data_IF_512940425722
#
_entry.id   IF_512940425722
#
_cell.length_a   1.000
_cell.length_b   1.000
_cell.length_c   1.000
_cell.angle_alpha   90.00
_cell.angle_beta   90.00
_cell.angle_gamma   90.00
#
_symmetry.space_group_name_H-M   'P 1'
#
loop_
_entity.id
_entity.type
_entity.pdbx_description
1 polymer ?
#
# COMPACT_ATOMS: atom_id res chain seq x y z
N UNK A 1 30.71 1.23 7.96
CA UNK A 1 30.16 -0.09 7.87
C UNK A 1 29.92 -1.03 6.83
N UNK A 2 30.93 -2.34 7.30
CA UNK A 2 30.48 -3.12 5.73
C UNK A 2 29.60 -4.13 6.58
N UNK A 3 28.78 -4.41 5.86
CA UNK A 3 27.90 -6.13 5.90
C UNK A 3 27.76 -6.78 5.06
N UNK A 4 28.36 -8.00 5.40
CA UNK A 4 28.64 -9.59 4.65
C UNK A 4 27.63 -10.37 4.56
N UNK A 5 26.75 -11.15 3.35
CA UNK A 5 26.16 -12.03 3.58
C UNK A 5 27.00 -13.62 4.17
N UNK A 6 26.38 -14.24 5.03
CA UNK A 6 27.49 -15.65 5.73
C UNK A 6 27.81 -15.78 4.27
N UNK A 7 28.92 -16.62 4.26
CA UNK A 7 29.76 -17.66 3.55
C UNK A 7 29.03 -18.93 3.76
N UNK A 8 28.17 -19.82 2.75
CA UNK A 8 27.85 -20.97 2.88
C UNK A 8 26.43 -21.03 2.92
N UNK A 9 25.47 -19.51 2.97
CA UNK A 9 24.24 -19.78 3.53
C UNK A 9 23.33 -20.61 2.56
N UNK A 10 23.23 -20.14 1.21
CA UNK A 10 22.37 -20.42 0.35
C UNK A 10 22.22 -21.77 0.22
N UNK A 11 23.48 -22.82 0.31
CA UNK A 11 23.02 -24.30 0.00
C UNK A 11 22.10 -25.13 1.80
N UNK A 12 22.61 -24.10 3.00
CA UNK A 12 21.46 -24.73 4.20
C UNK A 12 20.28 -23.92 4.05
N UNK A 13 19.87 -23.20 3.74
CA UNK A 13 18.72 -22.42 2.99
C UNK A 13 18.03 -23.14 2.33
N UNK A 14 18.67 -23.58 0.98
CA UNK A 14 17.76 -24.86 0.07
C UNK A 14 17.33 -25.92 0.65
N UNK A 15 18.54 -26.70 2.31
CA UNK A 15 18.38 -27.77 2.66
C UNK A 15 16.60 -27.72 3.59
N UNK A 16 16.80 -26.25 4.02
CA UNK A 16 15.34 -26.07 5.33
C UNK A 16 14.36 -26.13 4.10
N UNK A 17 14.33 -25.21 3.31
CA UNK A 17 13.27 -25.14 2.18
C UNK A 17 12.79 -26.79 1.45
N UNK A 18 13.92 -27.09 1.24
CA UNK A 18 12.97 -28.66 0.53
C UNK A 18 12.30 -29.25 1.71
N UNK A 19 13.03 -29.29 3.51
CA UNK A 19 12.23 -29.77 4.32
C UNK A 19 10.79 -28.58 4.43
N UNK A 20 10.85 -27.44 4.62
CA UNK A 20 9.73 -27.09 4.56
C UNK A 20 8.55 -27.46 3.26
N UNK A 21 8.54 -27.62 2.09
CA UNK A 21 8.16 -28.12 0.87
C UNK A 21 8.01 -29.77 0.67
N UNK A 22 8.50 -30.44 1.84
CA UNK A 22 8.05 -32.09 2.19
C UNK A 22 7.24 -31.78 3.17
N UNK A 23 7.06 -30.91 4.06
CA UNK A 23 6.14 -30.62 5.07
C UNK A 23 4.83 -30.29 4.71
N UNK A 24 5.11 -29.34 3.47
CA UNK A 24 3.94 -28.50 3.10
C UNK A 24 2.88 -29.66 2.34
N UNK A 25 3.37 -30.42 1.60
CA UNK A 25 3.48 -31.39 0.47
C UNK A 25 2.16 -32.24 1.39
N UNK A 26 3.47 -32.68 2.44
CA UNK A 26 2.37 -33.64 3.28
C UNK A 26 0.89 -33.20 3.53
N UNK A 27 0.95 -32.09 4.04
CA UNK A 27 0.28 -31.61 4.93
C UNK A 27 -0.73 -31.60 3.95
N UNK A 28 -0.64 -31.31 2.75
CA UNK A 28 -1.81 -30.85 1.49
C UNK A 28 -2.54 -32.20 1.58
N UNK A 29 -1.27 -32.86 1.39
CA UNK A 29 -2.41 -34.71 1.03
C UNK A 29 -3.29 -35.05 2.31
N UNK A 30 -2.79 -34.87 3.25
CA UNK A 30 -3.48 -35.51 4.69
C UNK A 30 -4.36 -34.85 5.06
N UNK A 31 -4.71 -33.57 4.95
CA UNK A 31 -5.62 -32.38 5.26
C UNK A 31 -6.19 -31.68 4.41
N UNK A 32 -7.33 -31.91 4.46
CA UNK A 32 -8.63 -31.10 3.83
C UNK A 32 -8.70 -29.75 4.18
N UNK A 33 -8.58 -29.07 5.29
CA UNK A 33 -8.01 -28.06 5.47
C UNK A 33 -6.76 -27.30 5.28
N UNK A 34 -5.98 -28.48 5.30
CA UNK A 34 -4.42 -28.00 4.86
C UNK A 34 -4.29 -27.29 3.62
N UNK A 35 -4.97 -28.73 2.83
CA UNK A 35 -5.48 -27.86 0.97
C UNK A 35 -5.71 -26.62 1.08
N UNK A 36 -6.72 -26.03 2.06
CA UNK A 36 -7.40 -24.52 1.91
C UNK A 36 -6.35 -23.80 2.17
N UNK A 37 -5.26 -23.98 2.65
CA UNK A 37 -4.44 -23.18 3.16
C UNK A 37 -3.13 -22.75 1.72
N UNK A 38 -3.17 -23.36 1.33
CA UNK A 38 -2.47 -23.58 -0.06
C UNK A 38 -0.79 -23.64 0.67
N UNK A 39 -0.23 -24.53 1.61
CA UNK A 39 1.00 -24.58 2.43
C UNK A 39 2.05 -24.37 1.36
N UNK A 40 1.83 -24.96 0.00
CA UNK A 40 2.93 -25.25 -0.93
C UNK A 40 3.41 -24.20 -1.37
N UNK A 41 1.94 -22.90 -1.88
CA UNK A 41 2.40 -21.78 -2.63
C UNK A 41 2.98 -20.97 -1.55
N UNK A 42 2.36 -21.17 -0.03
CA UNK A 42 3.34 -20.00 0.43
C UNK A 42 4.37 -20.41 1.09
N UNK A 43 5.24 -21.48 1.31
CA UNK A 43 6.45 -21.86 1.15
C UNK A 43 7.30 -21.81 0.36
N UNK A 44 6.58 -21.26 -0.93
CA UNK A 44 7.76 -20.70 -2.68
C UNK A 44 7.49 -19.12 -2.53
N UNK A 45 6.68 -18.72 -1.61
CA UNK A 45 6.65 -17.18 -1.43
C UNK A 45 7.61 -17.20 -0.29
N UNK A 46 7.63 -18.00 0.46
CA UNK A 46 8.81 -17.70 1.63
C UNK A 46 10.35 -17.84 1.24
N UNK A 47 10.06 -19.05 -0.05
CA UNK A 47 11.51 -19.46 -0.73
C UNK A 47 12.14 -17.56 -1.45
N UNK A 48 11.07 -17.07 -2.03
CA UNK A 48 11.39 -15.74 -3.06
C UNK A 48 11.90 -14.76 -2.06
N UNK A 49 11.24 -14.62 -0.84
CA UNK A 49 11.45 -13.61 0.19
C UNK A 49 13.07 -14.03 0.57
N UNK A 50 13.09 -15.00 1.16
CA UNK A 50 14.48 -15.75 2.34
C UNK A 50 15.52 -15.38 1.07
N UNK A 51 15.58 -15.71 -0.33
CA UNK A 51 16.43 -15.25 -1.33
C UNK A 51 16.71 -13.86 -1.95
N UNK A 52 15.62 -12.68 -1.43
CA UNK A 52 15.38 -11.48 -1.81
C UNK A 52 16.31 -11.05 -1.09
N UNK A 53 16.17 -11.41 0.68
CA UNK A 53 17.14 -11.07 1.66
C UNK A 53 18.53 -11.52 1.27
N UNK A 54 19.09 -11.90 0.74
CA UNK A 54 20.58 -12.30 0.15
C UNK A 54 21.16 -11.39 -0.65
N UNK A 55 20.59 -10.83 -0.97
CA UNK A 55 20.55 -9.56 -2.15
C UNK A 55 20.49 -8.20 -1.35
N UNK A 56 22.23 -8.44 -1.02
CA UNK A 56 22.19 -6.45 -0.25
C UNK A 56 22.44 -5.60 -1.16
N UNK A 57 22.41 -5.83 -2.05
CA UNK A 57 22.41 -4.55 -3.83
C UNK A 57 20.64 -4.04 -3.41
N UNK A 58 19.84 -4.91 -3.38
CA UNK A 58 18.09 -4.54 -3.06
C UNK A 58 18.05 -3.70 -1.45
N UNK A 59 18.79 -4.28 -0.57
CA UNK A 59 19.12 -3.54 0.76
C UNK A 59 19.65 -1.81 0.68
N UNK A 60 20.98 -1.80 -0.06
CA UNK A 60 21.10 -0.71 -0.24
C UNK A 60 20.22 0.51 -1.33
N UNK A 61 19.39 -0.07 -2.48
CA UNK A 61 18.27 0.22 -2.70
C UNK A 61 17.66 1.33 -2.30
N UNK A 62 17.09 0.27 -1.46
CA UNK A 62 15.50 0.60 -0.38
C UNK A 62 16.29 1.81 0.48
N UNK A 63 17.29 1.50 1.47
CA UNK A 63 18.32 2.68 2.06
C UNK A 63 18.35 3.30 1.42
N UNK A 64 18.74 3.95 0.81
CA UNK A 64 18.81 5.04 -0.51
C UNK A 64 17.64 5.83 -0.27
N UNK A 65 16.84 4.73 -1.26
CA UNK A 65 15.32 5.60 -1.17
C UNK A 65 14.74 6.09 0.15
N UNK A 66 14.92 5.57 1.01
CA UNK A 66 14.40 5.85 2.40
C UNK A 66 15.22 7.01 2.73
N UNK A 67 16.46 7.04 2.28
CA UNK A 67 17.36 8.24 2.40
C UNK A 67 17.25 9.60 1.66
N UNK A 68 16.83 9.42 0.76
CA UNK A 68 16.00 10.50 -0.59
C UNK A 68 14.85 11.09 0.33
N UNK A 69 14.03 10.07 1.00
CA UNK A 69 12.77 10.48 1.70
C UNK A 69 13.09 11.35 2.61
N UNK A 70 13.70 11.21 3.20
CA UNK A 70 14.05 11.66 4.67
C UNK A 70 14.87 12.88 4.57
N UNK A 71 16.02 13.79 3.37
CA UNK A 71 16.51 14.70 3.14
C UNK A 71 16.17 15.48 3.76
N UNK A 72 17.15 15.98 4.94
CA UNK A 72 16.68 17.22 5.64
C UNK A 72 15.90 17.12 6.04
N UNK A 73 15.68 16.27 6.48
CA UNK A 73 14.58 16.11 8.11
C UNK A 73 14.93 15.91 8.92
N UNK A 74 14.36 16.19 10.04
CA UNK A 74 14.67 16.23 11.80
C UNK A 74 14.13 14.95 12.13
N UNK A 75 13.21 14.13 11.60
CA UNK A 75 12.66 12.66 12.02
C UNK A 75 13.40 11.64 11.88
N UNK A 76 14.27 11.22 10.79
CA UNK A 76 14.43 10.16 10.71
C UNK A 76 16.18 10.37 9.66
N UNK A 77 17.09 9.86 10.40
CA UNK A 77 18.07 9.68 9.06
C UNK A 77 18.45 8.12 8.88
N UNK A 78 18.83 8.01 7.78
CA UNK A 78 18.99 6.67 6.77
C UNK A 78 20.74 6.75 6.52
N UNK A 79 21.56 5.50 7.03
CA UNK A 79 23.34 6.04 6.31
C UNK A 79 23.43 6.24 4.70
N UNK A 80 24.36 6.32 4.40
CA UNK A 80 24.75 6.54 3.08
C UNK A 80 25.35 5.55 2.46
N UNK A 81 24.81 4.95 1.38
CA UNK A 81 25.20 3.84 0.93
C UNK A 81 26.44 4.36 -0.15
N UNK A 82 27.61 3.56 -0.25
CA UNK A 82 28.86 3.65 -1.03
C UNK A 82 28.81 2.59 -1.86
N UNK A 83 27.65 2.97 -3.25
CA UNK A 83 27.57 2.33 -4.27
C UNK A 83 29.23 1.58 -4.93
N UNK A 84 30.56 2.22 -4.95
CA UNK A 84 31.38 1.62 -5.67
C UNK A 84 31.91 0.62 -5.29
N UNK A 85 31.49 0.45 -3.51
CA UNK A 85 32.15 -0.90 -2.86
C UNK A 85 30.86 -1.33 -2.78
N UNK A 86 29.76 -1.90 -3.04
CA UNK A 86 28.40 -2.49 -2.96
C UNK A 86 28.54 -3.95 -3.76
N UNK A 87 27.98 -4.64 -3.34
CA UNK A 87 28.07 -6.22 -4.33
C UNK A 87 26.39 -7.05 -3.95
N UNK A 88 26.04 -7.93 -4.41
CA UNK A 88 24.80 -8.41 -3.90
C UNK A 88 25.23 -9.51 -2.47
N UNK A 89 26.53 -9.33 -2.58
CA UNK A 89 26.88 -10.44 -0.96
C UNK A 89 27.70 -9.13 -0.06
N UNK A 90 27.96 -7.77 -0.37
CA UNK A 90 28.40 -6.94 0.50
C UNK A 90 27.71 -5.77 0.24
N UNK A 91 27.77 -5.06 1.17
CA UNK A 91 26.53 -3.62 1.28
C UNK A 91 27.66 -2.72 1.94
N UNK A 92 27.82 -1.85 1.52
CA UNK A 92 29.15 -0.48 2.22
C UNK A 92 28.55 0.79 2.40
N UNK A 93 28.03 0.85 4.10
CA UNK A 93 27.42 1.97 4.08
C UNK A 93 28.29 2.98 5.71
N UNK A 94 27.59 3.99 5.36
CA UNK A 94 28.25 5.25 6.82
C UNK A 94 27.91 4.65 7.95
N UNK A 95 29.10 4.57 8.72
CA UNK A 95 29.06 4.56 9.80
C UNK A 95 28.29 5.82 10.87
N UNK A 96 27.18 5.10 10.99
CA UNK A 96 26.29 5.82 12.30
C UNK A 96 26.99 6.10 13.93
N UNK A 97 26.70 7.17 14.48
CA UNK A 97 26.64 7.46 16.21
C UNK A 97 25.23 7.95 16.84
N UNK A 98 25.12 6.76 17.56
CA UNK A 98 24.05 7.06 18.22
C UNK A 98 23.33 5.93 18.94
N UNK A 99 22.32 5.77 20.08
CA UNK A 99 22.25 5.21 21.15
C UNK A 99 21.10 4.30 20.65
N UNK A 100 21.51 2.45 21.13
CA UNK A 100 19.91 1.39 20.22
C UNK A 100 18.78 2.30 21.09
N UNK A 101 17.76 2.59 20.17
CA UNK A 101 16.84 2.59 21.14
C UNK A 101 16.10 1.66 22.34
N UNK A 102 16.58 0.56 22.80
CA UNK A 102 16.49 -0.46 23.42
C UNK A 102 17.31 -0.19 24.81
N UNK A 103 18.32 0.30 24.45
CA UNK A 103 19.00 1.44 25.96
C UNK A 103 18.49 2.46 26.30
N UNK A 104 17.20 2.09 27.16
CA UNK A 104 16.33 3.20 27.80
C UNK A 104 17.51 4.08 28.86
N UNK A 105 18.67 3.15 29.58
CA UNK A 105 18.92 3.82 30.88
C UNK A 105 19.80 5.40 30.22
N UNK A 106 21.11 4.84 29.07
CA UNK A 106 21.52 5.63 28.10
C UNK A 106 20.92 6.56 27.66
N UNK A 107 20.30 6.46 27.03
CA UNK A 107 18.52 7.59 26.58
C UNK A 107 18.62 8.51 27.63
N UNK A 108 17.90 8.13 28.89
CA UNK A 108 17.06 8.70 30.17
C UNK A 108 19.10 9.64 30.57
N UNK A 109 20.15 8.86 30.90
CA UNK A 109 21.32 9.83 30.88
C UNK A 109 21.96 10.98 30.27
N UNK A 110 21.29 10.75 29.15
CA UNK A 110 21.92 11.68 28.00
C UNK A 110 20.65 12.92 27.71
N UNK A 111 19.21 12.78 28.81
CA UNK A 111 17.91 13.56 29.09
C UNK A 111 17.40 13.76 28.04
N UNK A 112 17.49 12.83 27.02
CA UNK A 112 16.48 12.80 25.48
C UNK A 112 15.24 12.92 26.03
N UNK A 113 14.44 13.48 25.66
CA UNK A 113 13.24 13.39 24.91
C UNK A 113 12.00 12.36 25.06
N UNK A 114 11.83 11.12 25.52
CA UNK A 114 11.38 10.09 25.29
C UNK A 114 9.74 10.18 25.17
N UNK A 115 8.96 11.14 25.41
CA UNK A 115 8.29 11.60 24.72
C UNK A 115 7.90 12.19 23.21
N UNK A 116 8.44 13.22 23.23
CA UNK A 116 9.21 13.50 21.43
C UNK A 116 9.37 12.57 20.97
N UNK A 117 10.34 11.75 21.31
CA UNK A 117 10.86 10.61 20.84
C UNK A 117 10.05 9.52 20.63
N UNK A 118 8.86 9.05 21.51
CA UNK A 118 7.49 8.25 20.91
C UNK A 118 6.57 9.03 19.45
N UNK A 119 6.58 10.39 20.22
CA UNK A 119 6.04 10.98 19.04
C UNK A 119 6.07 11.10 17.70
N UNK A 120 7.40 11.23 17.62
CA UNK A 120 8.05 11.19 16.18
C UNK A 120 8.42 9.60 15.38
N UNK A 121 8.52 8.66 16.75
CA UNK A 121 8.54 7.48 15.89
C UNK A 121 7.05 7.07 14.98
N UNK A 122 5.65 7.71 15.84
CA UNK A 122 4.49 7.73 15.11
C UNK A 122 4.39 8.62 13.74
N UNK A 123 4.90 9.70 13.84
CA UNK A 123 5.07 10.55 12.52
C UNK A 123 5.86 10.35 11.30
N UNK A 124 7.11 9.94 12.02
CA UNK A 124 7.35 8.74 11.12
C UNK A 124 7.27 7.90 10.10
N UNK A 125 6.45 6.60 10.97
CA UNK A 125 5.98 5.43 10.18
C UNK A 125 4.49 6.49 9.20
N UNK A 126 3.55 7.56 9.64
CA UNK A 126 2.65 8.27 8.79
C UNK A 126 2.93 8.81 7.97
N UNK A 127 4.40 9.57 7.60
CA UNK A 127 5.56 10.33 6.73
C UNK A 127 5.53 9.02 5.46
N UNK A 128 6.09 7.72 6.14
CA UNK A 128 6.11 6.87 4.88
C UNK A 128 5.23 6.33 4.24
N UNK A 129 4.45 6.04 5.22
CA UNK A 129 3.07 5.42 4.47
C UNK A 129 2.11 5.88 3.23
N UNK A 130 2.16 7.75 4.02
CA UNK A 130 0.98 8.38 3.40
C UNK A 130 1.76 9.44 2.78
N UNK A 131 2.59 9.96 2.70
CA UNK A 131 3.83 10.73 1.96
C UNK A 131 4.23 10.04 0.94
N UNK A 132 5.18 9.25 1.20
CA UNK A 132 6.21 8.46 0.71
C UNK A 132 5.97 7.26 -0.20
N UNK A 133 4.51 6.68 0.28
CA UNK A 133 4.20 5.29 -0.22
C UNK A 133 5.01 4.25 -0.30
N UNK A 134 6.03 4.59 0.67
CA UNK A 134 7.38 3.37 0.81
C UNK A 134 7.79 3.49 2.37
N UNK A 135 7.75 2.38 3.08
CA UNK A 135 7.69 2.44 3.93
C UNK A 135 8.93 1.46 4.48
N UNK A 136 9.55 1.25 5.59
CA UNK A 136 10.74 0.52 6.34
C UNK A 136 9.29 -0.26 7.31
N UNK A 137 9.48 -1.69 6.58
CA UNK A 137 8.63 -2.73 6.82
C UNK A 137 8.53 -3.74 8.10
N UNK A 138 9.81 -3.32 8.59
CA UNK A 138 10.55 -4.09 9.94
C UNK A 138 11.42 -3.16 11.02
N UNK A 139 10.86 -1.84 11.14
CA UNK A 139 10.95 -1.19 12.48
C UNK A 139 11.00 -1.78 13.27
N UNK A 140 12.07 -3.04 13.62
CA UNK A 140 12.09 -3.51 14.75
C UNK A 140 13.14 -2.81 15.73
N UNK A 141 13.07 -2.46 16.83
CA UNK A 141 13.94 -1.52 17.79
C UNK A 141 15.16 -2.19 17.61
N UNK A 142 15.99 -3.40 17.33
CA UNK A 142 17.35 -3.50 16.83
C UNK A 142 17.26 -3.33 15.56
N UNK A 143 16.66 -2.56 14.93
CA UNK A 143 17.16 -1.88 13.09
C UNK A 143 17.20 -0.45 13.62
N UNK A 144 17.10 0.05 14.71
CA UNK A 144 16.74 1.37 15.14
C UNK A 144 17.62 1.90 16.52
N UNK A 145 18.20 3.29 15.91
CA UNK A 145 19.07 4.01 16.67
C UNK A 145 18.55 5.58 16.95
N UNK A 146 18.81 6.09 17.99
CA UNK A 146 18.84 7.14 18.51
C UNK A 146 19.69 8.27 18.33
N UNK A 147 20.14 8.86 17.73
CA UNK A 147 20.88 10.22 17.66
C UNK A 147 21.03 11.46 18.65
N UNK A 148 21.79 11.37 19.47
CA UNK A 148 21.56 12.07 20.57
C UNK A 148 22.27 13.36 20.68
N UNK A 149 22.61 14.02 19.25
CA UNK A 149 23.28 15.13 19.32
C UNK A 149 22.33 16.67 19.95
N UNK A 150 21.19 16.43 19.08
CA UNK A 150 20.05 17.58 20.11
C UNK A 150 18.77 16.11 20.87
N UNK A 151 19.51 16.28 22.17
CA UNK A 151 18.83 15.16 23.30
C UNK A 151 16.87 15.46 23.38
N UNK A 152 16.60 17.38 23.28
CA UNK A 152 15.53 17.72 22.91
C UNK A 152 14.53 17.46 21.91
N UNK A 153 15.26 17.07 20.63
CA UNK A 153 14.94 16.88 19.45
C UNK A 153 15.29 15.91 18.76
N UNK A 154 15.13 14.76 19.62
CA UNK A 154 15.93 13.05 19.02
C UNK A 154 15.24 12.54 17.70
N UNK A 155 16.05 12.51 17.12
CA UNK A 155 16.31 11.79 15.84
C UNK A 155 16.21 10.23 15.62
N UNK A 156 15.30 9.56 14.68
CA UNK A 156 15.66 8.32 14.83
C UNK A 156 16.44 7.75 13.70
N UNK A 157 17.18 6.79 13.98
CA UNK A 157 17.75 6.35 12.98
C UNK A 157 17.86 5.17 12.81
N UNK A 158 17.61 4.69 11.40
CA UNK A 158 17.54 3.23 10.44
C UNK A 158 18.87 2.87 9.89
N UNK A 159 18.59 1.81 10.02
CA UNK A 159 20.28 1.04 9.48
C UNK A 159 19.54 -0.18 8.82
N UNK A 160 18.92 -0.94 8.92
CA UNK A 160 18.83 -2.16 8.04
C UNK A 160 17.74 -1.87 7.64
N UNK A 161 17.54 -1.90 6.12
CA UNK A 161 16.49 -1.09 5.22
C UNK A 161 16.28 -2.97 4.00
N UNK A 162 16.08 -3.86 4.39
CA UNK A 162 15.85 -5.17 3.75
C UNK A 162 14.51 -5.28 3.57
N UNK A 163 13.81 -5.37 4.41
CA UNK A 163 12.37 -5.90 4.15
C UNK A 163 11.42 -3.89 4.34
N UNK A 164 11.46 -3.85 2.72
CA UNK A 164 10.64 -2.34 3.07
C UNK A 164 8.78 -2.87 2.39
N UNK A 165 7.72 -2.10 2.46
CA UNK A 165 6.42 -1.72 1.75
C UNK A 165 6.87 -0.64 1.00
N UNK A 166 5.97 -0.92 -0.47
CA UNK A 166 5.19 0.17 -1.22
C UNK A 166 3.53 0.13 -0.97
N UNK A 167 3.19 1.00 -1.22
CA UNK A 167 1.31 1.29 -1.48
C UNK A 167 1.36 1.72 -3.10
N UNK A 168 0.08 1.43 -3.68
CA UNK A 168 -0.33 2.27 -4.70
C UNK A 168 -0.88 3.16 -4.37
N UNK A 169 -1.34 4.32 -5.45
CA UNK A 169 -1.98 5.40 -5.17
C UNK A 169 -3.66 5.28 -4.74
N UNK A 170 -3.87 4.42 -5.66
CA UNK A 170 -5.61 3.33 -4.88
C UNK A 170 -5.60 2.79 -3.36
N UNK A 171 -4.14 1.89 -3.15
CA UNK A 171 -4.21 1.92 -2.02
C UNK A 171 -4.14 2.85 -0.48
N UNK A 172 -2.82 3.85 -0.93
CA UNK A 172 -3.54 5.20 -0.10
C UNK A 172 -4.34 5.59 0.09
N UNK A 173 -5.49 6.11 -1.24
CA UNK A 173 -6.65 6.42 -1.16
C UNK A 173 -7.53 5.76 -0.31
N UNK A 174 -7.59 4.34 -0.86
CA UNK A 174 -8.34 3.54 -0.10
C UNK A 174 -7.97 3.47 1.79
N UNK A 175 -6.51 3.45 2.18
CA UNK A 175 -6.64 3.58 3.32
C UNK A 175 -6.89 4.69 4.11
N UNK A 176 -6.85 5.67 3.72
CA UNK A 176 -6.63 7.16 3.79
C UNK A 176 -8.70 7.33 4.44
N UNK A 177 -9.07 7.39 3.20
CA UNK A 177 -10.83 6.85 3.07
C UNK A 177 -11.63 5.76 4.36
N UNK A 178 -10.63 4.79 4.51
CA UNK A 178 -11.27 4.00 5.88
C UNK A 178 -10.86 4.35 6.57
N UNK A 179 -9.63 4.96 7.43
CA UNK A 179 -9.12 5.55 8.15
C UNK A 179 -10.14 6.77 8.75
N UNK A 180 -10.47 7.69 7.43
CA UNK A 180 -11.76 8.86 8.09
C UNK A 180 -13.01 7.99 8.58
N UNK A 181 -13.43 7.28 7.72
CA UNK A 181 -15.05 6.77 8.07
C UNK A 181 -14.70 6.42 8.95
N UNK A 182 -13.67 5.45 9.73
CA UNK A 182 -13.46 5.01 11.07
C UNK A 182 -13.64 6.07 12.22
N UNK A 183 -12.66 7.25 11.84
CA UNK A 183 -12.87 8.10 12.75
C UNK A 183 -14.24 8.25 13.43
N UNK A 184 -14.95 8.81 12.01
CA UNK A 184 -16.32 9.14 11.79
C UNK A 184 -17.51 7.93 12.71
N UNK A 185 -16.83 7.35 12.70
CA UNK A 185 -17.97 5.56 13.74
C UNK A 185 -18.72 5.50 11.92
N UNK A 186 -18.59 5.85 10.70
CA UNK A 186 -19.10 5.41 9.71
C UNK A 186 -18.96 4.01 9.23
N UNK A 187 -19.36 3.08 10.00
CA UNK A 187 -18.75 2.09 9.77
C UNK A 187 -20.07 0.96 8.54
N UNK A 188 -20.61 1.95 7.77
CA UNK A 188 -21.35 1.91 6.58
C UNK A 188 -20.45 2.34 5.41
N UNK A 189 -19.96 3.23 5.74
CA UNK A 189 -18.55 3.45 4.84
C UNK A 189 -17.50 3.14 4.94
N UNK A 190 -17.36 2.08 5.72
CA UNK A 190 -15.68 1.43 6.15
C UNK A 190 -16.56 0.07 5.00
N UNK A 191 -17.75 -0.69 5.19
CA UNK A 191 -17.89 -1.66 4.70
C UNK A 191 -18.00 -1.67 3.12
N UNK A 192 -18.76 -0.59 2.56
CA UNK A 192 -18.83 -0.14 1.63
C UNK A 192 -17.49 -0.09 0.67
N UNK A 193 -16.67 0.67 1.04
CA UNK A 193 -15.61 1.25 0.91
C UNK A 193 -14.50 -0.40 0.48
N UNK A 194 -14.84 -1.26 1.48
CA UNK A 194 -14.27 -2.33 1.43
C UNK A 194 -14.33 -3.53 0.01
N UNK A 195 -15.75 -3.44 0.02
CA UNK A 195 -16.79 -3.74 -1.57
C UNK A 195 -15.99 -3.43 -2.93
N UNK A 196 -16.22 -1.91 -3.02
CA UNK A 196 -16.34 -0.56 -3.68
C UNK A 196 -14.54 -1.48 -4.16
N UNK A 197 -13.76 -1.22 -3.49
CA UNK A 197 -12.16 -1.52 -3.29
C UNK A 197 -11.44 -3.11 -4.16
N UNK A 198 -12.59 -3.82 -4.24
CA UNK A 198 -12.57 -5.58 -4.43
C UNK A 198 -11.35 -6.42 -3.29
N UNK A 199 -12.03 -5.98 -2.15
CA UNK A 199 -11.18 -6.63 -1.29
C UNK A 199 -12.28 -7.90 -0.46
N UNK A 200 -13.26 -7.15 -0.37
CA UNK A 200 -14.66 -8.07 -0.05
C UNK A 200 -15.39 -8.35 -1.44
N UNK A 201 -15.88 -9.69 -1.69
CA UNK A 201 -16.68 -9.64 -2.69
C UNK A 201 -17.77 -8.81 -3.14
N UNK A 202 -18.23 -8.18 -4.17
CA UNK A 202 -19.43 -7.96 -4.86
C UNK A 202 -20.40 -8.39 -4.11
N UNK A 203 -20.57 -9.83 -3.79
CA UNK A 203 -21.84 -10.56 -3.46
C UNK A 203 -21.72 -10.51 -1.96
N UNK A 204 -21.25 -9.49 -1.65
CA UNK A 204 -21.14 -9.48 0.34
C UNK A 204 -21.88 -8.17 0.43
N UNK A 205 -23.13 -9.04 2.08
CA UNK A 205 -23.97 -7.49 1.85
C UNK A 205 -23.21 -6.68 2.99
N UNK A 206 -23.53 -5.36 2.38
CA UNK A 206 -23.07 -4.22 2.98
C UNK A 206 -23.27 -4.13 5.12
N UNK A 207 -25.18 -4.64 4.95
CA UNK A 207 -25.48 -4.82 5.98
C UNK A 207 -24.44 -5.32 7.11
N UNK A 208 -24.47 -6.71 6.52
CA UNK A 208 -24.12 -7.99 7.58
C UNK A 208 -22.50 -7.00 7.83
N UNK A 209 -21.65 -6.99 6.88
CA UNK A 209 -20.53 -6.83 7.10
C UNK A 209 -20.72 -5.29 8.10
N UNK A 210 -21.31 -4.49 7.62
CA UNK A 210 -21.27 -3.23 8.47
C UNK A 210 -21.46 -3.69 10.15
N UNK A 211 -22.61 -4.87 10.20
CA UNK A 211 -22.31 -4.99 11.36
C UNK A 211 -21.60 -5.51 12.65
N UNK A 212 -20.47 -6.27 11.66
CA UNK A 212 -19.82 -7.42 11.81
C UNK A 212 -18.73 -6.10 12.36
N UNK A 213 -18.61 -5.33 11.74
CA UNK A 213 -17.06 -4.04 11.51
C UNK A 213 -17.59 -3.24 12.69
N UNK A 214 -19.08 -3.36 13.09
CA UNK A 214 -19.51 -2.45 14.53
C UNK A 214 -18.90 -3.10 15.42
N UNK A 215 -19.41 -4.37 15.38
CA UNK A 215 -19.05 -5.38 16.52
C UNK A 215 -17.43 -5.49 17.05
N UNK A 216 -17.23 -4.94 16.40
CA UNK A 216 -15.21 -5.08 16.59
C UNK A 216 -14.91 -3.48 17.07
N UNK A 217 -15.40 -2.66 16.69
CA UNK A 217 -15.36 -1.31 16.80
C UNK A 217 -15.85 -0.44 17.80
N UNK A 218 -17.45 -0.70 17.66
CA UNK A 218 -17.56 0.45 19.01
C UNK A 218 -16.78 0.12 20.45
N UNK A 219 -16.88 -1.36 21.17
CA UNK A 219 -15.93 -1.42 22.26
C UNK A 219 -15.12 -0.83 22.35
N UNK A 220 -14.27 -0.39 21.40
CA UNK A 220 -12.63 -0.11 21.63
C UNK A 220 -13.20 1.62 21.56
N UNK A 221 -14.59 2.44 21.10
CA UNK A 221 -14.18 3.86 20.79
C UNK A 221 -14.80 4.23 22.53
N UNK A 222 -15.36 2.92 23.22
CA UNK A 222 -15.68 3.63 25.04
C UNK A 222 -14.42 3.94 25.67
N UNK A 223 -13.19 3.29 25.28
CA UNK A 223 -12.43 3.18 25.93
C UNK A 223 -11.56 4.42 25.99
N UNK A 224 -10.67 5.02 26.83
CA UNK A 224 -9.72 6.04 26.69
C UNK A 224 -9.20 6.20 25.44
N UNK A 225 -8.89 6.94 23.93
CA UNK A 225 -7.73 6.27 23.41
C UNK A 225 -6.23 6.22 23.65
N UNK A 226 -5.85 6.29 24.54
CA UNK A 226 -4.39 5.77 25.36
C UNK A 226 -4.32 4.57 25.43
N UNK A 227 -5.54 3.81 25.96
CA UNK A 227 -5.57 2.58 26.48
C UNK A 227 -5.91 1.21 25.01
N UNK A 228 -6.47 2.41 23.45
CA UNK A 228 -6.48 1.56 22.73
C UNK A 228 -5.40 1.07 21.97
N UNK A 229 -5.20 -0.17 21.57
CA UNK A 229 -3.78 -0.85 20.74
C UNK A 229 -4.83 -1.10 19.26
N UNK A 230 -3.67 0.48 18.77
CA UNK A 230 -4.43 0.16 17.14
C UNK A 230 -4.09 -0.86 16.21
N UNK A 231 -2.76 -1.65 16.27
CA UNK A 231 -2.36 -2.65 15.37
C UNK A 231 -3.30 -3.87 15.96
N UNK A 232 -4.16 -4.03 17.36
CA UNK A 232 -5.01 -5.30 18.15
C UNK A 232 -6.23 -5.10 17.51
N UNK A 233 -6.42 -3.36 17.31
CA UNK A 233 -7.98 -3.50 16.50
C UNK A 233 -8.05 -3.71 14.98
N UNK A 234 -6.48 -3.56 14.63
CA UNK A 234 -6.43 -3.90 13.23
C UNK A 234 -6.60 -5.51 13.09
N UNK A 235 -5.84 -5.73 13.81
CA UNK A 235 -5.60 -7.36 13.64
C UNK A 235 -7.20 -8.43 13.69
N UNK A 236 -7.96 -7.71 14.92
CA UNK A 236 -9.03 -8.04 15.00
C UNK A 236 -10.19 -7.59 13.88
N UNK A 237 -9.96 -6.49 13.04
CA UNK A 237 -10.89 -6.30 11.98
C UNK A 237 -10.70 -7.33 10.83
N UNK A 238 -9.09 -7.67 10.53
CA UNK A 238 -8.44 -8.47 9.39
C UNK A 238 -9.53 -9.79 9.61
N UNK A 239 -8.98 -10.12 10.81
CA UNK A 239 -9.92 -11.44 11.49
C UNK A 239 -11.81 -11.69 11.35
N UNK A 240 -12.27 -10.45 11.01
CA UNK A 240 -13.67 -10.26 11.26
C UNK A 240 -13.76 -10.44 9.47
N UNK A 241 -12.97 -9.59 8.66
CA UNK A 241 -13.01 -9.47 6.98
C UNK A 241 -12.63 -10.84 6.78
N UNK A 242 -12.01 -11.58 6.95
CA UNK A 242 -11.40 -13.10 6.30
C UNK A 242 -12.82 -14.03 6.76
N UNK A 243 -13.42 -13.32 7.68
CA UNK A 243 -15.35 -14.12 7.29
C UNK A 243 -15.85 -13.61 6.35
N UNK A 244 -15.79 -13.02 5.36
CA UNK A 244 -16.23 -11.88 4.48
C UNK A 244 -15.33 -12.44 3.18
N UNK A 245 -14.61 -13.82 3.27
CA UNK A 245 -13.55 -13.61 2.04
C UNK A 245 -12.55 -12.84 1.59
N UNK A 246 -12.24 -11.68 2.21
CA UNK A 246 -11.43 -10.62 2.58
C UNK A 246 -9.98 -11.22 1.91
N UNK A 247 -9.76 -10.91 0.52
CA UNK A 247 -8.12 -11.37 0.13
C UNK A 247 -7.21 -10.39 1.15
N UNK A 248 -6.34 -10.73 2.02
CA UNK A 248 -5.17 -10.31 2.68
C UNK A 248 -4.47 -9.62 1.55
N UNK A 249 -4.09 -8.18 1.59
CA UNK A 249 -2.77 -8.13 0.45
C UNK A 249 -1.56 -8.25 1.56
N UNK A 250 -0.25 -8.82 0.75
CA UNK A 250 0.55 -8.84 1.26
C UNK A 250 1.27 -7.67 2.44
N UNK A 251 1.42 -6.30 1.54
CA UNK A 251 1.67 -5.15 1.96
C UNK A 251 0.90 -4.69 3.58
N UNK A 252 -0.37 -5.32 3.44
CA UNK A 252 -1.06 -4.59 4.50
C UNK A 252 -0.73 -5.24 5.58
N UNK A 253 -0.54 -6.68 5.81
CA UNK A 253 0.33 -7.70 6.48
C UNK A 253 1.88 -6.70 7.17
N UNK A 254 2.37 -6.11 6.19
CA UNK A 254 3.20 -5.69 6.65
C UNK A 254 3.24 -4.42 7.62
N UNK A 255 2.38 -3.96 6.95
CA UNK A 255 1.85 -2.27 7.43
C UNK A 255 1.52 -2.69 8.46
N UNK A 256 0.57 -3.79 9.16
CA UNK A 256 0.03 -4.03 10.66
C UNK A 256 1.72 -4.43 11.31
N UNK A 257 2.39 -4.94 11.11
CA UNK A 257 3.54 -6.01 11.73
C UNK A 257 4.23 -4.55 12.19
N UNK A 258 4.44 -4.20 10.92
CA UNK A 258 5.15 -2.25 11.62
C UNK A 258 4.48 -1.22 12.25
N UNK A 259 3.21 -1.22 12.26
CA UNK A 259 2.63 -0.38 13.22
C UNK A 259 2.17 -0.66 14.71
N UNK A 260 2.24 -2.02 14.41
CA UNK A 260 2.37 -2.95 16.30
C UNK A 260 3.86 -2.32 16.60
N UNK A 261 4.85 -2.72 15.74
CA UNK A 261 6.31 -2.46 16.44
C UNK A 261 6.47 -1.17 16.96
N UNK A 262 6.20 -0.51 15.82
CA UNK A 262 5.87 1.36 16.21
C UNK A 262 4.97 1.32 18.10
N UNK A 263 3.50 1.14 17.83
CA UNK A 263 3.32 0.98 18.97
C UNK A 263 3.63 0.75 20.23
N UNK A 264 4.28 -0.94 20.17
CA UNK A 264 4.79 -1.17 21.18
C UNK A 264 6.61 -0.49 21.79
N UNK A 265 7.02 -0.50 20.55
CA UNK A 265 8.40 0.48 20.77
C UNK A 265 7.98 1.73 21.46
N UNK A 266 7.05 2.84 21.12
CA UNK A 266 6.39 3.98 21.29
C UNK A 266 5.84 4.23 22.77
N UNK A 267 4.92 2.58 23.40
CA UNK A 267 4.63 2.95 24.84
C UNK A 267 5.56 1.99 25.72
N UNK A 268 6.90 2.07 25.18
CA UNK A 268 8.23 1.70 25.81
C UNK A 268 8.82 2.43 26.69
N UNK A 269 8.56 3.67 25.39
CA UNK A 269 9.41 5.14 25.31
C UNK A 269 8.80 6.25 26.32
N UNK A 270 7.55 5.83 25.71
CA UNK A 270 6.16 6.53 26.78
C UNK A 270 5.26 6.04 26.69
N UNK A 271 4.91 5.52 28.31
CA UNK A 271 3.51 4.73 28.57
C UNK A 271 2.36 5.24 27.95
N UNK A 272 2.50 6.95 28.27
CA UNK A 272 1.11 7.18 28.02
C UNK A 272 0.83 7.94 26.61
N UNK A 273 1.32 7.22 25.53
CA UNK A 273 1.47 8.14 24.60
C UNK A 273 0.34 7.20 23.92
N UNK A 274 -0.27 8.91 23.40
CA UNK A 274 -1.87 8.30 22.46
C UNK A 274 -1.51 8.32 20.88
N UNK A 275 -0.99 7.62 20.80
CA UNK A 275 -1.15 7.17 18.98
C UNK A 275 -2.07 7.59 18.38
N UNK A 276 -3.35 7.80 18.51
CA UNK A 276 -4.26 8.85 17.65
C UNK A 276 -4.06 9.86 18.04
N UNK A 277 -4.13 10.53 19.05
CA UNK A 277 -4.33 12.03 18.94
C UNK A 277 -3.00 12.71 18.34
N UNK A 278 -1.81 11.52 18.63
CA UNK A 278 -0.38 12.26 17.62
C UNK A 278 -0.40 12.10 16.25
N UNK A 279 -1.61 11.07 15.58
CA UNK A 279 -1.34 10.81 14.60
C UNK A 279 -2.60 11.39 13.51
N UNK A 280 -3.97 11.55 14.30
CA UNK A 280 -4.61 12.51 13.94
C UNK A 280 -4.28 13.99 13.11
N UNK A 281 -3.34 14.66 13.59
CA UNK A 281 -3.12 15.97 12.81
C UNK A 281 -2.32 15.62 11.58
N UNK A 282 -1.79 14.81 11.50
CA UNK A 282 -0.46 14.60 10.35
C UNK A 282 -1.48 13.99 9.51
N UNK A 283 -2.40 13.18 9.80
CA UNK A 283 -3.47 12.38 8.37
C UNK A 283 -4.60 13.95 7.91
N UNK A 284 -4.94 14.45 9.31
CA UNK A 284 -5.98 15.63 8.94
C UNK A 284 -5.09 16.53 7.80
N UNK A 285 -3.64 16.95 7.54
CA UNK A 285 -2.70 17.29 7.15
C UNK A 285 -2.66 16.98 5.56
N UNK A 286 -2.34 15.99 5.95
CA UNK A 286 -2.20 14.96 4.68
C UNK A 286 -3.32 15.38 3.76
N UNK A 287 -4.70 14.55 4.40
CA UNK A 287 -5.92 15.08 3.75
C UNK A 287 -6.21 16.10 3.05
N UNK A 288 -5.55 16.89 3.88
CA UNK A 288 -6.02 18.63 3.29
C UNK A 288 -5.21 19.20 2.23
N UNK A 289 -4.40 18.59 2.26
CA UNK A 289 -2.88 18.56 1.08
C UNK A 289 -3.38 17.66 -0.40
N UNK A 290 -4.38 16.69 -0.31
CA UNK A 290 -4.37 15.93 -0.96
C UNK A 290 -5.66 16.42 -2.15
N UNK A 291 -6.61 16.52 -1.13
CA UNK A 291 -8.37 17.18 -1.17
C UNK A 291 -8.06 18.68 -2.11
N UNK A 292 -6.76 19.60 -1.75
CA UNK A 292 -6.54 20.62 -2.65
C UNK A 292 -7.16 20.69 -3.86
N UNK A 293 -7.33 21.86 -4.48
CA UNK A 293 -8.22 22.02 -5.85
C UNK A 293 -6.71 22.21 -6.75
N UNK A 294 -4.84 22.45 -6.52
CA UNK A 294 -3.66 22.62 -6.62
C UNK A 294 -3.99 21.13 -7.22
N UNK A 295 -3.76 19.91 -6.26
CA UNK A 295 -3.58 18.22 -6.67
C UNK A 295 -4.61 17.68 -7.15
N UNK A 296 -5.83 17.99 -6.97
CA UNK A 296 -7.07 17.63 -8.21
C UNK A 296 -6.94 17.92 -9.06
N UNK A 297 -6.10 19.42 -9.85
CA UNK A 297 -5.65 19.80 -11.37
C UNK A 297 -4.71 19.19 -11.26
N UNK A 298 -3.54 19.09 -10.42
CA UNK A 298 -2.11 18.25 -10.68
C UNK A 298 -2.42 17.08 -11.40
N UNK A 299 -3.22 16.33 -10.85
CA UNK A 299 -3.84 14.79 -10.67
C UNK A 299 -4.92 14.76 -12.49
N UNK A 300 -5.55 15.82 -12.41
CA UNK A 300 -6.31 16.13 -13.83
C UNK A 300 -4.92 16.46 -14.89
N UNK A 301 -3.88 17.12 -15.07
CA UNK A 301 -2.67 17.37 -15.65
C UNK A 301 -2.24 15.86 -15.93
N UNK A 302 -1.66 15.18 -14.97
CA UNK A 302 -1.19 13.79 -15.47
C UNK A 302 -1.95 12.57 -15.87
N UNK A 303 -2.91 12.82 -15.58
CA UNK A 303 -3.98 11.91 -16.30
C UNK A 303 -4.16 12.69 -17.91
N UNK A 304 -4.23 13.91 -18.04
CA UNK A 304 -3.78 14.52 -19.59
C UNK A 304 -2.80 13.92 -19.95
N UNK A 305 -1.06 14.16 -19.62
CA UNK A 305 -0.11 13.47 -20.11
C UNK A 305 -0.25 12.08 -20.38
N UNK A 306 -1.29 11.10 -20.07
CA UNK A 306 -1.38 9.66 -20.22
C UNK A 306 -2.54 9.62 -21.60
N UNK A 307 -3.27 10.81 -22.33
CA UNK A 307 -3.64 10.78 -23.37
C UNK A 307 -3.46 10.37 -24.63
N UNK A 308 -2.01 10.49 -24.99
CA UNK A 308 -1.89 10.48 -26.20
C UNK A 308 -1.06 9.42 -26.24
N UNK A 309 -0.65 8.27 -25.22
CA UNK A 309 -0.89 7.23 -25.31
C UNK A 309 -2.03 5.87 -25.68
N UNK A 310 -3.10 6.84 -24.92
CA UNK A 310 -4.48 5.99 -25.26
C UNK A 310 -5.28 6.52 -27.12
N UNK A 311 -4.52 7.66 -27.62
CA UNK A 311 -5.01 7.75 -28.79
C UNK A 311 -4.10 6.92 -29.76
N UNK A 312 -2.65 6.58 -29.09
CA UNK A 312 -1.80 5.50 -30.12
C UNK A 312 -2.48 4.04 -29.83
N UNK A 313 -3.19 4.00 -28.51
CA UNK A 313 -3.75 2.70 -28.96
C UNK A 313 -4.96 2.83 -29.12
N UNK A 314 -6.01 3.75 -29.54
CA UNK A 314 -6.92 3.76 -30.21
C UNK A 314 -6.51 3.68 -31.60
N UNK A 315 -5.69 3.87 -31.75
CA UNK A 315 -4.70 3.92 -33.47
C UNK A 315 -4.31 3.05 -34.20
N UNK A 316 -4.04 2.25 -32.87
CA UNK A 316 -3.58 0.63 -32.85
C UNK A 316 -4.56 -0.18 -33.52
N UNK A 317 -5.82 0.01 -32.60
CA UNK A 317 -7.10 -1.15 -32.66
C UNK A 317 -7.60 -0.86 -33.87
N UNK A 318 -7.28 0.69 -34.22
CA UNK A 318 -8.07 1.10 -35.51
C UNK A 318 -7.35 0.61 -36.80
N UNK A 319 -6.11 0.51 -36.95
CA UNK A 319 -5.75 -0.04 -37.67
C UNK A 319 -5.19 -1.51 -37.89
N UNK A 320 -5.26 -2.25 -37.09
CA UNK A 320 -6.11 -3.50 -37.01
C UNK A 320 -7.49 -3.63 -37.05
N UNK A 321 -8.01 -3.06 -36.88
CA UNK A 321 -9.35 -3.01 -37.68
C UNK A 321 -9.63 -2.86 -39.29
N UNK A 322 -9.05 -1.77 -39.91
CA UNK A 322 -8.90 -1.54 -41.06
C UNK A 322 -8.03 -2.33 -41.67
N UNK A 323 -7.07 -3.35 -41.22
CA UNK A 323 -6.61 -4.16 -42.16
C UNK A 323 -7.17 -5.45 -42.92
N UNK A 324 -7.55 -5.22 -44.67
CA UNK A 324 -8.65 -6.29 -44.97
C UNK A 324 -7.75 -7.72 -44.97
N UNK A 325 -8.13 -8.49 -44.27
CA UNK A 325 -7.74 -9.92 -43.78
C UNK A 325 -7.75 -10.86 -45.57
N UNK A 326 -6.42 -10.82 -46.04
CA UNK A 326 -6.51 -11.50 -47.28
C UNK A 326 -6.86 -13.35 -46.82
N UNK A 327 -8.37 -13.38 -47.40
CA UNK A 327 -8.97 -14.59 -47.72
C UNK A 327 -7.84 -15.95 -47.31
N UNK A 328 -8.18 -16.82 -46.24
CA UNK A 328 -8.23 -18.26 -45.98
C UNK A 328 -7.46 -18.64 -45.20
N UNK A 329 -8.25 -19.11 -43.73
CA UNK A 329 -8.50 -20.27 -43.29
C UNK A 329 -10.01 -20.50 -42.85
N UNK A 330 -9.89 -21.83 -42.88
CA UNK A 330 -11.36 -22.48 -42.33
C UNK A 330 -11.51 -21.60 -40.82
N UNK A 331 -12.65 -20.92 -40.51
CA UNK A 331 -13.41 -20.81 -39.56
C UNK A 331 -14.01 -22.03 -38.41
N UNK A 332 -13.38 -22.70 -37.43
CA UNK A 332 -14.68 -23.46 -37.12
C UNK A 332 -15.65 -22.71 -35.99
N UNK A 333 -17.34 -22.84 -36.40
CA UNK A 333 -17.80 -22.02 -36.17
C UNK A 333 -18.43 -22.12 -34.43
N UNK A 334 -17.35 -21.00 -33.90
CA UNK A 334 -18.48 -20.40 -32.28
C UNK A 334 -18.26 -19.45 -31.87
N UNK A 335 -18.75 -18.02 -32.25
CA UNK A 335 -18.50 -16.94 -31.56
C UNK A 335 -19.28 -16.77 -30.53
N UNK A 336 -18.61 -16.68 -29.10
CA UNK A 336 -19.29 -16.16 -28.52
C UNK A 336 -20.09 -14.96 -28.08
N UNK A 337 -21.08 -14.95 -27.13
CA UNK A 337 -21.96 -13.40 -27.52
C UNK A 337 -21.26 -12.51 -26.52
N UNK A 338 -19.77 -12.59 -26.23
CA UNK A 338 -19.21 -11.37 -25.55
C UNK A 338 -18.76 -9.90 -26.59
N UNK A 339 -18.50 -9.75 -27.57
CA UNK A 339 -18.41 -8.66 -28.74
C UNK A 339 -19.28 -7.74 -28.33
N UNK A 340 -20.89 -8.23 -28.43
CA UNK A 340 -21.71 -7.14 -28.67
C UNK A 340 -22.16 -6.62 -27.03
N UNK A 341 -21.60 -7.25 -26.17
CA UNK A 341 -22.25 -6.21 -24.74
C UNK A 341 -20.45 -5.55 -24.18
N UNK A 342 -19.47 -5.17 -25.08
CA UNK A 342 -18.50 -4.67 -24.78
C UNK A 342 -18.41 -3.54 -25.40
N UNK A 343 -19.26 -3.29 -26.72
CA UNK A 343 -19.31 -2.14 -27.71
C UNK A 343 -20.40 -1.97 -26.94
N UNK A 344 -21.55 -1.96 -26.27
CA UNK A 344 -22.81 -1.95 -25.82
C UNK A 344 -22.59 -0.97 -24.47
N UNK A 345 -21.19 -1.62 -23.62
CA UNK A 345 -20.76 -0.68 -22.20
C UNK A 345 -19.78 0.60 -22.65
N UNK A 346 -19.16 0.34 -24.31
CA UNK A 346 -18.51 1.52 -24.65
C UNK A 346 -19.26 2.50 -24.96
N UNK A 347 -20.23 2.38 -25.69
CA UNK A 347 -21.49 2.76 -26.03
C UNK A 347 -22.32 3.67 -24.59
N UNK A 348 -22.56 3.17 -24.41
CA UNK A 348 -22.95 3.48 -22.59
C UNK A 348 -22.10 4.27 -21.74
N UNK A 349 -21.07 4.33 -21.75
CA UNK A 349 -19.90 5.02 -21.06
C UNK A 349 -19.45 6.53 -22.25
N UNK A 350 -19.88 6.68 -23.45
CA UNK A 350 -19.73 7.67 -24.39
C UNK A 350 -21.40 8.43 -23.82
N UNK A 351 -21.89 7.75 -23.98
CA UNK A 351 -23.03 8.72 -23.73
C UNK A 351 -23.33 8.98 -22.25
N UNK A 352 -23.37 8.84 -21.70
CA UNK A 352 -23.01 9.04 -20.08
C UNK A 352 -21.77 10.00 -19.75
N UNK A 353 -20.68 9.96 -20.24
CA UNK A 353 -19.24 10.76 -20.52
C UNK A 353 -20.08 12.25 -21.44
N UNK A 354 -20.30 12.03 -22.58
CA UNK A 354 -21.10 13.39 -23.55
C UNK A 354 -22.02 13.75 -22.62
N UNK A 355 -23.41 12.98 -22.00
CA UNK A 355 -24.64 14.01 -20.66
C UNK A 355 -23.98 15.03 -19.99
N UNK A 356 -22.42 14.61 -19.36
CA UNK A 356 -22.12 15.51 -18.20
C UNK A 356 -21.26 16.14 -18.78
N UNK A 357 -20.62 16.19 -19.97
CA UNK A 357 -20.19 17.20 -21.07
C UNK A 357 -21.21 18.33 -20.91
N UNK A 358 -22.20 17.64 -22.06
CA UNK A 358 -23.05 18.25 -22.02
C UNK A 358 -24.01 19.35 -21.23
N UNK A 359 -23.89 18.63 -19.63
CA UNK A 359 -24.46 19.68 -18.73
C UNK A 359 -23.61 20.74 -18.34
N UNK A 360 -21.78 20.23 -18.10
CA UNK A 360 -21.30 21.53 -17.53
C UNK A 360 -21.44 22.35 -18.56
N UNK A 361 -21.44 21.95 -19.85
CA UNK A 361 -21.28 23.06 -21.13
C UNK A 361 -22.40 23.77 -21.06
N UNK A 362 -23.56 23.66 -20.61
CA UNK A 362 -24.93 24.59 -20.79
C UNK A 362 -24.74 25.63 -19.90
N UNK A 363 -23.53 25.95 -19.07
CA UNK A 363 -23.28 27.26 -18.40
C UNK A 363 -22.14 27.80 -19.27
N UNK A 364 -21.67 27.28 -20.48
CA UNK A 364 -20.59 28.29 -21.50
C UNK A 364 -21.55 28.32 -22.69
N UNK A 365 -20.68 29.79 -23.22
CA UNK A 365 -21.10 30.16 -24.89
C UNK A 365 -21.39 28.99 -25.78
N UNK A 366 -22.15 28.76 -26.77
CA UNK A 366 -22.07 27.26 -28.20
C UNK A 366 -21.20 27.16 -29.12
N UNK A 367 -19.85 27.74 -28.56
CA UNK A 367 -18.54 26.93 -29.79
C UNK A 367 -18.16 25.52 -28.97
N UNK A 368 -18.12 25.10 -27.66
CA UNK A 368 -17.61 24.77 -26.56
C UNK A 368 -18.31 23.50 -26.65
N UNK A 369 -19.29 23.26 -27.23
CA UNK A 369 -20.60 21.82 -26.82
C UNK A 369 -20.52 20.78 -27.64
N UNK A 370 -19.69 21.25 -29.10
CA UNK A 370 -19.63 19.97 -30.14
C UNK A 370 -18.72 18.41 -30.33
N UNK A 371 -17.75 18.70 -28.74
CA UNK A 371 -17.23 17.49 -28.51
C UNK A 371 -18.43 16.40 -28.06
N UNK A 372 -18.94 17.25 -27.31
CA UNK A 372 -20.33 16.41 -26.51
C UNK A 372 -21.06 15.69 -26.90
N UNK A 373 -21.70 16.62 -28.44
CA UNK A 373 -22.27 15.80 -28.81
C UNK A 373 -21.89 14.72 -30.33
N UNK A 374 -20.84 14.65 -30.19
CA UNK A 374 -20.07 13.66 -31.08
C UNK A 374 -19.99 12.51 -29.93
N UNK A 375 -19.25 12.88 -28.70
CA UNK A 375 -19.43 11.28 -27.75
C UNK A 375 -21.06 10.95 -27.86
N UNK A 376 -21.90 11.95 -27.51
CA UNK A 376 -23.57 11.13 -27.33
C UNK A 376 -23.69 10.48 -28.93
N UNK A 377 -23.43 10.99 -30.25
CA UNK A 377 -24.06 10.72 -31.54
C UNK A 377 -23.42 9.01 -31.96
N UNK A 378 -21.73 8.56 -31.15
CA UNK A 378 -21.13 8.14 -31.30
C UNK A 378 -21.67 7.00 -30.47
N UNK A 379 -22.01 7.23 -29.42
CA UNK A 379 -22.30 6.43 -28.25
C UNK A 379 -23.78 5.41 -28.47
N UNK A 380 -24.94 6.55 -28.98
CA UNK A 380 -26.00 6.07 -29.45
C UNK A 380 -25.89 5.00 -30.65
N UNK A 381 -24.84 5.20 -31.84
CA UNK A 381 -24.32 4.32 -32.95
C UNK A 381 -23.93 2.95 -32.28
N UNK A 382 -23.22 3.05 -31.37
CA UNK A 382 -22.11 1.87 -30.97
C UNK A 382 -23.70 1.04 -30.07
N UNK A 383 -24.86 1.61 -29.69
CA UNK A 383 -25.31 0.75 -28.76
C UNK A 383 -26.78 0.26 -30.01
N UNK A 384 -27.14 1.16 -31.25
CA UNK A 384 -28.06 0.69 -31.79
C UNK A 384 -27.41 0.18 -32.93
N UNK A 385 -26.16 -0.20 -33.21
CA UNK A 385 -25.19 -1.01 -34.23
C UNK A 385 -26.31 -2.36 -34.09
N UNK A 386 -26.93 -3.52 -35.07
CA UNK A 386 -26.94 -4.43 -34.96
C UNK A 386 -25.91 -5.25 -35.67
#
# INVERSE_FOLDING_TARGET
VVKVVRPGLKPIIAQDLAWLFLIAKGAERLSADARRLHPVEVVGDYEKTIYDELDLLREAANASQLRRNFEGSELMYVPQVYWDFCRPKVLVMERIYGVPVTDMATLADQRTDMKALAERGVEVFFTQVFRDSFFHADMHPGNIFVSTVKPWSPQYIAIDCGIVGSLTDEDQDYLARNLIAFFKRDYRRVAQLHIDSGWVPATTKVNEFEAAIRTVCEPIFEKPLKDISFGQVLMRLFQTARRFNMEVQPQLVLLQKTLLNIEGLGRQLYPELDLWSTAKPYLERWMRERMSPKAVLGNLYSQAEQLPHLADMTRDVLERLSQPHLHNAHLPERQAPADRWALRLLGAGLLTGGATLAAGAASLSAPAAWPAWLMLAAGLYLIVRR
#
